data_IF_167956129493
#
_entry.id   IF_167956129493
#
_cell.length_a   1.000
_cell.length_b   1.000
_cell.length_c   1.000
_cell.angle_alpha   90.00
_cell.angle_beta   90.00
_cell.angle_gamma   90.00
#
_symmetry.space_group_name_H-M   'P 1'
#
loop_
_entity.id
_entity.type
_entity.pdbx_description
1 polymer ?
#
# COMPACT_ATOMS: atom_id res chain seq x y z
N UNK A 1 25.62 -4.09 -2.27
CA UNK A 1 24.95 -4.65 -3.68
C UNK A 1 24.09 -5.29 -3.38
N UNK A 2 24.54 -6.79 -2.46
CA UNK A 2 23.18 -7.75 -2.37
C UNK A 2 22.18 -7.32 -1.17
N UNK A 3 22.62 -6.59 -0.51
CA UNK A 3 21.84 -5.34 0.93
C UNK A 3 20.42 -4.96 -0.04
N UNK A 4 21.16 -4.09 -0.82
CA UNK A 4 20.24 -3.27 -1.38
C UNK A 4 18.91 -3.69 -2.24
N UNK A 5 19.70 -4.75 -3.15
CA UNK A 5 18.64 -5.67 -4.19
C UNK A 5 17.17 -6.24 -3.48
N UNK A 6 17.69 -6.64 -2.27
CA UNK A 6 16.44 -7.14 -1.48
C UNK A 6 15.50 -6.48 -1.18
N UNK A 7 15.56 -5.39 -0.94
CA UNK A 7 14.27 -4.02 -0.53
C UNK A 7 13.74 -3.50 -1.66
N UNK A 8 14.53 -3.86 -3.14
CA UNK A 8 13.55 -3.54 -4.14
C UNK A 8 12.80 -4.98 -4.44
N UNK A 9 11.28 -4.97 -4.57
CA UNK A 9 10.24 -5.79 -4.46
C UNK A 9 10.18 -6.20 -5.90
N UNK A 10 9.95 -5.54 -6.75
CA UNK A 10 10.03 -5.36 -8.36
C UNK A 10 10.83 -4.20 -8.93
N UNK A 11 10.98 -4.95 -10.19
CA UNK A 11 11.03 -3.94 -11.22
C UNK A 11 10.18 -4.73 -12.24
N UNK A 12 9.12 -3.82 -12.99
CA UNK A 12 8.60 -4.16 -13.93
C UNK A 12 8.75 -3.38 -14.67
N UNK A 13 9.16 -3.85 -15.97
CA UNK A 13 8.97 -2.90 -16.84
C UNK A 13 7.01 -3.09 -17.99
N UNK A 14 6.14 -2.91 -17.10
CA UNK A 14 4.71 -2.94 -17.90
C UNK A 14 4.32 -1.86 -18.36
N UNK A 15 3.89 -2.89 -20.04
CA UNK A 15 3.64 -1.88 -21.00
C UNK A 15 3.14 -0.78 -21.15
N UNK A 16 3.86 0.79 -20.73
CA UNK A 16 3.85 1.44 -21.43
C UNK A 16 4.56 1.33 -22.46
N UNK A 17 4.59 2.66 -23.80
CA UNK A 17 5.52 1.78 -25.01
C UNK A 17 7.06 1.79 -24.14
N UNK A 18 7.44 0.84 -24.56
CA UNK A 18 8.55 -0.13 -24.04
C UNK A 18 9.63 0.85 -23.45
N UNK A 19 9.88 1.83 -23.94
CA UNK A 19 11.28 2.74 -24.12
C UNK A 19 11.50 3.51 -23.37
N UNK A 20 10.58 4.38 -22.26
CA UNK A 20 10.00 5.15 -22.38
C UNK A 20 10.13 5.48 -20.19
N UNK A 21 9.86 4.30 -19.49
CA UNK A 21 8.94 4.52 -18.31
C UNK A 21 10.19 3.40 -17.29
N UNK A 22 10.87 3.49 -16.62
CA UNK A 22 10.65 2.20 -15.54
C UNK A 22 10.47 2.66 -13.98
N UNK A 23 9.43 1.74 -13.83
CA UNK A 23 8.84 1.63 -13.03
C UNK A 23 9.26 0.79 -11.75
N UNK A 24 9.51 1.27 -10.74
CA UNK A 24 10.24 0.66 -9.69
C UNK A 24 9.48 1.08 -8.24
N UNK A 25 9.14 -0.63 -7.91
CA UNK A 25 8.55 -0.90 -6.72
C UNK A 25 9.28 -0.90 -5.15
N UNK A 26 8.96 -0.29 -4.61
CA UNK A 26 10.06 0.27 -3.16
C UNK A 26 9.36 -0.10 -2.00
N UNK A 27 9.65 -1.59 -1.57
CA UNK A 27 9.25 -1.62 0.25
C UNK A 27 10.51 -0.73 0.59
N UNK A 28 10.09 -0.10 1.44
CA UNK A 28 11.04 0.95 2.36
C UNK A 28 11.58 0.47 3.52
N UNK A 29 10.58 -0.81 4.30
CA UNK A 29 10.80 -1.88 5.21
C UNK A 29 9.72 -2.02 6.04
N UNK A 30 9.59 -3.18 6.71
CA UNK A 30 8.60 -3.46 7.34
C UNK A 30 7.69 -3.08 8.45
N UNK A 31 8.13 -1.53 9.24
CA UNK A 31 7.98 -0.85 9.87
C UNK A 31 6.88 -0.37 9.74
N UNK A 32 6.18 -0.62 10.83
CA UNK A 32 4.32 0.06 10.29
C UNK A 32 3.55 -0.14 12.21
N UNK A 33 2.45 0.79 12.04
CA UNK A 33 2.01 1.55 13.45
C UNK A 33 0.71 0.59 13.66
N UNK A 34 0.48 -0.28 12.42
CA UNK A 34 -0.76 -1.05 13.05
C UNK A 34 -0.36 -2.36 12.54
N UNK A 35 -1.09 -3.63 12.82
CA UNK A 35 -0.51 -4.87 13.55
C UNK A 35 -1.99 -5.37 12.96
N UNK A 36 -2.34 -5.24 11.54
CA UNK A 36 -3.10 -6.24 11.24
C UNK A 36 -3.28 -7.43 10.97
N UNK A 37 -4.30 -8.31 11.32
CA UNK A 37 -4.18 -9.57 11.56
C UNK A 37 -3.79 -10.61 9.91
N UNK A 38 -4.42 -9.88 9.17
CA UNK A 38 -3.86 -10.45 7.65
C UNK A 38 -2.48 -10.16 7.12
N UNK A 39 -1.91 -9.14 7.69
CA UNK A 39 -0.80 -9.13 7.25
C UNK A 39 0.35 -9.90 8.12
N UNK A 40 1.26 -10.36 7.06
CA UNK A 40 2.01 -11.59 7.63
C UNK A 40 3.17 -10.55 8.53
N UNK A 41 3.70 -11.36 9.17
CA UNK A 41 4.76 -10.94 9.94
C UNK A 41 5.93 -10.66 9.32
N UNK A 42 6.05 -11.21 8.09
CA UNK A 42 7.15 -11.01 7.17
C UNK A 42 7.46 -9.61 6.49
N UNK A 43 6.03 -8.59 6.11
CA UNK A 43 5.96 -7.40 5.62
C UNK A 43 5.78 -6.93 6.48
N UNK A 44 5.20 -6.82 7.99
CA UNK A 44 5.33 -5.91 8.97
C UNK A 44 5.82 -5.95 10.57
N UNK A 45 6.42 -5.56 11.33
CA UNK A 45 6.83 -5.62 12.28
C UNK A 45 6.41 -3.80 12.78
N UNK A 46 6.82 -3.40 14.00
CA UNK A 46 7.46 -2.34 15.06
C UNK A 46 8.40 -1.88 15.57
N UNK A 47 9.70 -2.50 14.85
CA UNK A 47 10.76 -2.79 15.59
C UNK A 47 11.62 -2.71 15.16
N UNK A 48 11.44 -3.26 13.65
CA UNK A 48 12.89 -2.85 12.64
C UNK A 48 13.34 -1.34 12.24
N UNK A 49 14.66 -1.12 12.09
CA UNK A 49 15.35 -0.17 11.79
C UNK A 49 14.61 0.67 10.08
N UNK A 50 14.15 1.87 10.48
CA UNK A 50 13.72 2.70 9.36
C UNK A 50 15.19 2.63 8.07
N UNK A 51 14.80 2.77 7.00
CA UNK A 51 15.72 2.84 6.28
C UNK A 51 16.36 4.17 6.05
N UNK A 52 17.63 4.43 6.07
CA UNK A 52 18.59 5.46 6.24
C UNK A 52 18.67 6.56 4.90
N UNK A 53 18.42 8.02 4.90
CA UNK A 53 18.81 8.87 4.27
C UNK A 53 19.70 8.17 3.40
N UNK A 54 21.06 7.84 3.64
CA UNK A 54 21.98 7.37 3.11
C UNK A 54 22.14 6.54 2.07
N UNK A 55 21.45 5.32 2.62
CA UNK A 55 20.67 4.18 1.80
C UNK A 55 20.14 4.47 0.54
N UNK A 56 18.94 5.43 1.64
CA UNK A 56 17.77 5.95 0.29
C UNK A 56 18.77 6.54 -1.26
N UNK A 57 19.64 7.62 -0.78
CA UNK A 57 20.24 8.35 -1.96
C UNK A 57 20.82 7.32 -2.41
N UNK A 58 22.10 6.79 -2.33
CA UNK A 58 22.63 5.98 -2.89
C UNK A 58 21.50 5.05 -3.84
N UNK A 59 20.90 4.48 -3.82
CA UNK A 59 19.68 3.35 -4.03
C UNK A 59 19.30 4.58 -5.27
N UNK A 60 18.94 5.38 -5.32
CA UNK A 60 17.97 6.61 -6.05
C UNK A 60 19.43 6.66 -7.15
N UNK A 61 20.54 6.96 -6.98
CA UNK A 61 21.86 7.15 -7.21
C UNK A 61 21.82 6.32 -8.56
N UNK A 62 22.30 4.92 -7.96
CA UNK A 62 22.54 3.48 -8.85
C UNK A 62 21.67 3.36 -9.94
N UNK A 63 20.27 3.83 -9.41
CA UNK A 63 18.59 3.81 -10.08
C UNK A 63 19.05 4.70 -11.67
N UNK A 64 19.65 5.67 -11.19
CA UNK A 64 19.66 6.61 -12.04
C UNK A 64 21.02 6.09 -13.31
N UNK A 65 22.13 5.70 -12.69
CA UNK A 65 22.94 5.69 -13.52
C UNK A 65 22.77 4.52 -14.06
N UNK A 66 21.69 3.60 -14.20
CA UNK A 66 21.66 2.38 -14.65
C UNK A 66 20.64 2.48 -15.97
N UNK A 67 19.40 3.91 -15.98
CA UNK A 67 18.76 3.37 -16.73
C UNK A 67 18.68 5.12 -17.21
N UNK A 68 18.44 5.36 -18.93
CA UNK A 68 17.90 6.44 -19.06
C UNK A 68 16.65 7.03 -19.25
N UNK A 69 15.51 5.77 -18.91
CA UNK A 69 14.40 6.02 -18.95
C UNK A 69 14.00 7.20 -17.75
N UNK A 70 12.63 7.45 -18.08
CA UNK A 70 11.87 8.47 -17.41
C UNK A 70 12.20 7.52 -15.57
N UNK A 71 12.20 7.48 -14.31
CA UNK A 71 11.77 6.60 -13.42
C UNK A 71 10.67 6.99 -12.85
N UNK A 72 9.68 6.20 -12.22
CA UNK A 72 8.40 6.11 -11.53
C UNK A 72 8.74 5.53 -10.24
N UNK A 73 8.81 5.86 -9.17
CA UNK A 73 8.92 4.80 -8.16
C UNK A 73 7.72 4.84 -6.90
N UNK A 74 7.23 3.90 -6.71
CA UNK A 74 6.03 3.21 -5.91
C UNK A 74 6.28 3.45 -5.20
N UNK A 75 6.31 3.79 -3.55
CA UNK A 75 6.67 3.38 -2.36
C UNK A 75 5.66 2.69 -1.60
N UNK A 76 5.87 1.74 -0.81
CA UNK A 76 5.24 0.78 0.56
C UNK A 76 6.22 0.18 1.34
N UNK A 77 5.29 -0.99 1.54
CA UNK A 77 6.57 -1.24 2.85
C UNK A 77 5.07 -1.50 3.89
N UNK A 78 5.64 -1.34 5.07
CA UNK A 78 5.09 -1.64 6.36
C UNK A 78 3.94 -0.07 6.33
N UNK A 79 4.25 0.78 7.35
CA UNK A 79 3.58 2.56 6.54
C UNK A 79 5.18 3.55 6.22
N UNK A 80 4.93 3.62 5.54
CA UNK A 80 6.24 4.56 4.67
C UNK A 80 6.36 5.93 5.60
N UNK A 81 5.11 6.49 6.22
CA UNK A 81 5.40 7.96 6.92
C UNK A 81 5.52 7.39 8.15
N UNK A 82 5.70 6.35 8.86
CA UNK A 82 6.61 6.16 10.58
C UNK A 82 7.72 6.52 10.09
N UNK A 83 8.56 6.62 9.02
CA UNK A 83 9.67 6.40 9.12
C UNK A 83 10.10 7.96 8.84
N UNK A 84 10.99 8.89 9.97
CA UNK A 84 10.93 10.49 10.18
C UNK A 84 11.51 10.98 8.77
N UNK A 85 12.11 10.45 8.35
CA UNK A 85 12.89 10.71 7.00
C UNK A 85 12.12 10.88 5.87
N UNK A 86 11.15 10.29 5.32
CA UNK A 86 10.66 9.89 4.69
C UNK A 86 9.96 10.85 3.48
N UNK A 87 9.65 11.81 3.81
CA UNK A 87 9.52 13.26 3.44
C UNK A 87 11.02 13.80 2.67
N UNK A 88 11.26 13.78 3.34
CA UNK A 88 12.74 14.44 3.06
C UNK A 88 13.30 13.16 2.12
N UNK A 89 13.12 12.18 2.34
CA UNK A 89 13.37 11.24 0.85
C UNK A 89 12.53 11.25 -0.43
N UNK A 90 11.31 12.08 -0.11
CA UNK A 90 10.40 11.78 -1.47
C UNK A 90 11.27 13.39 -1.91
N UNK A 91 11.95 14.48 -1.47
CA UNK A 91 11.86 15.67 -1.71
C UNK A 91 13.17 15.02 -2.65
N UNK A 92 14.34 14.66 -2.07
CA UNK A 92 15.06 14.14 -2.96
C UNK A 92 15.04 13.05 -3.80
N UNK A 93 14.18 12.55 -4.33
CA UNK A 93 13.80 12.06 -5.48
C UNK A 93 13.32 12.63 -6.23
N UNK A 94 12.55 13.35 -5.88
CA UNK A 94 11.92 14.61 -7.23
C UNK A 94 13.38 15.67 -7.09
N UNK A 95 13.91 16.02 -6.43
CA UNK A 95 14.75 17.10 -6.70
C UNK A 95 16.20 16.17 -7.92
N UNK A 96 16.26 15.04 -7.61
CA UNK A 96 16.94 14.27 -8.17
C UNK A 96 16.80 13.71 -9.65
N UNK A 97 15.84 14.35 -10.00
CA UNK A 97 15.54 13.69 -11.54
C UNK A 97 14.42 12.43 -11.53
N UNK A 98 13.67 11.86 -10.13
CA UNK A 98 12.82 10.89 -10.27
C UNK A 98 12.07 11.54 -11.11
N UNK A 99 10.75 11.09 -12.00
CA UNK A 99 9.94 11.12 -12.72
C UNK A 99 8.51 11.66 -12.05
N UNK A 100 8.11 10.73 -11.35
CA UNK A 100 7.06 10.20 -10.41
C UNK A 100 7.34 9.60 -9.47
N UNK A 101 6.76 10.19 -7.90
CA UNK A 101 7.12 9.36 -7.10
C UNK A 101 5.06 9.22 -6.65
N UNK A 102 4.88 7.88 -6.14
CA UNK A 102 3.65 7.50 -5.63
C UNK A 102 4.28 7.16 -3.86
N UNK A 103 2.80 6.72 -3.14
CA UNK A 103 3.05 6.14 -1.57
C UNK A 103 0.99 5.24 -1.68
N UNK A 104 1.85 4.45 -0.96
CA UNK A 104 1.04 3.20 -0.42
C UNK A 104 0.94 3.43 1.16
N UNK A 105 0.03 4.04 1.71
CA UNK A 105 -0.25 4.47 3.22
C UNK A 105 -1.40 4.37 3.97
N UNK A 106 -1.72 3.69 5.27
CA UNK A 106 -2.86 3.52 5.95
C UNK A 106 -3.54 4.14 6.28
N UNK A 107 -3.16 5.89 5.87
CA UNK A 107 -3.96 6.92 6.02
C UNK A 107 -4.21 7.67 7.75
N UNK A 108 -3.02 6.53 8.74
CA UNK A 108 -3.27 7.13 9.82
C UNK A 108 -2.03 8.11 10.21
N UNK A 109 -0.96 8.24 9.44
CA UNK A 109 -0.45 10.31 9.57
C UNK A 109 -1.34 11.11 9.58
N UNK A 110 -0.59 12.39 10.88
CA UNK A 110 -1.43 13.60 10.65
C UNK A 110 -1.21 13.89 9.62
N UNK A 111 -2.37 14.81 9.05
CA UNK A 111 -2.65 15.62 7.50
C UNK A 111 -1.37 16.34 7.65
N UNK A 112 -0.84 17.19 8.98
CA UNK A 112 0.51 17.60 8.40
C UNK A 112 1.72 16.88 7.67
N UNK A 113 1.74 15.98 7.73
CA UNK A 113 2.76 14.97 6.80
C UNK A 113 1.99 14.85 5.41
N UNK A 114 0.78 14.97 5.01
CA UNK A 114 0.87 14.36 3.86
C UNK A 114 0.85 15.88 3.36
N UNK A 115 0.56 17.31 3.98
CA UNK A 115 0.94 18.16 3.19
C UNK A 115 2.37 18.99 2.64
N UNK A 116 3.35 18.25 3.41
CA UNK A 116 4.51 18.73 3.39
C UNK A 116 4.68 17.05 2.37
N UNK A 117 4.24 16.14 2.10
CA UNK A 117 4.84 15.54 1.13
C UNK A 117 3.98 15.61 -0.24
N UNK A 118 2.72 15.64 0.10
CA UNK A 118 2.17 16.27 -1.53
C UNK A 118 2.45 16.84 -2.71
N UNK A 119 3.72 18.03 -2.28
CA UNK A 119 4.36 19.12 -3.46
C UNK A 119 5.61 17.74 -4.28
N UNK A 120 5.82 16.44 -3.25
CA UNK A 120 6.96 15.83 -4.25
C UNK A 120 5.85 14.37 -4.34
N UNK A 121 4.85 14.15 -4.20
CA UNK A 121 3.98 13.00 -4.85
C UNK A 121 3.18 13.35 -5.70
N UNK A 122 3.19 12.29 -6.70
CA UNK A 122 1.75 12.42 -7.91
C UNK A 122 1.21 11.60 -7.47
N UNK A 123 1.29 10.36 -6.78
CA UNK A 123 -0.25 9.72 -6.37
C UNK A 123 -0.22 9.41 -5.18
N UNK A 124 -1.22 8.97 -4.61
CA UNK A 124 -1.35 8.74 -2.66
C UNK A 124 -2.56 7.13 -3.13
N UNK A 125 -2.11 6.27 -2.28
CA UNK A 125 -3.23 5.22 -2.05
C UNK A 125 -3.10 5.17 -0.56
N UNK A 126 -4.09 5.08 -0.73
CA UNK A 126 -4.69 4.72 0.98
C UNK A 126 -5.98 3.89 1.01
N UNK A 127 -4.88 2.72 1.74
CA UNK A 127 -5.76 1.31 2.43
C UNK A 127 -6.36 1.59 3.57
N UNK A 128 -7.58 1.62 3.31
CA UNK A 128 -8.42 1.78 4.90
C UNK A 128 -8.61 0.55 5.42
N UNK A 129 -7.99 0.34 6.22
CA UNK A 129 -7.60 -0.85 7.57
C UNK A 129 -8.43 -1.04 8.92
N UNK A 130 -9.57 -2.05 8.46
CA UNK A 130 -10.97 -1.82 9.81
C UNK A 130 -10.50 -1.97 10.73
N UNK A 131 -9.45 -2.92 11.25
CA UNK A 131 -8.59 -3.46 12.52
C UNK A 131 -8.49 -2.56 13.06
N UNK A 132 -7.37 -1.28 12.51
CA UNK A 132 -6.65 -0.64 12.99
C UNK A 132 -7.15 1.63 12.49
N UNK A 133 -8.05 1.54 11.70
CA UNK A 133 -8.32 2.31 11.21
C UNK A 133 -9.27 3.37 12.38
N UNK A 134 -8.54 4.24 12.93
CA UNK A 134 -9.70 5.55 13.61
C UNK A 134 -10.45 5.84 12.83
N UNK A 135 -11.37 5.72 12.39
CA UNK A 135 -12.78 6.09 11.37
C UNK A 135 -12.91 7.77 11.09
N UNK A 136 -12.87 8.33 12.05
CA UNK A 136 -13.14 9.39 11.77
C UNK A 136 -11.95 10.20 11.38
N UNK A 137 -10.60 10.25 12.06
CA UNK A 137 -9.65 10.78 11.44
C UNK A 137 -8.93 10.11 10.11
N UNK A 138 -9.31 8.98 9.54
CA UNK A 138 -8.76 8.54 8.53
C UNK A 138 -9.80 8.79 7.62
N UNK A 139 -10.96 9.00 8.07
CA UNK A 139 -12.09 9.81 6.74
C UNK A 139 -11.76 11.56 6.70
N UNK A 140 -11.38 11.74 8.05
CA UNK A 140 -10.89 13.40 7.47
C UNK A 140 -9.80 13.36 6.92
N UNK A 141 -8.53 12.83 6.95
CA UNK A 141 -7.46 12.59 6.16
C UNK A 141 -7.63 12.22 4.54
N UNK A 142 -8.48 11.15 4.55
CA UNK A 142 -8.83 11.02 3.13
C UNK A 142 -9.46 12.08 2.30
N UNK A 143 -10.45 12.45 2.88
CA UNK A 143 -11.38 14.12 2.09
C UNK A 143 -10.63 15.34 2.19
N UNK A 144 -9.69 15.55 3.38
CA UNK A 144 -8.40 16.63 2.59
C UNK A 144 -7.25 16.24 1.89
N UNK A 145 -6.60 15.38 1.75
CA UNK A 145 -5.60 15.23 0.92
C UNK A 145 -6.51 15.17 -0.10
N UNK A 146 -7.64 14.76 -0.80
CA UNK A 146 -8.54 15.02 -1.68
C UNK A 146 -8.59 16.48 -2.31
N UNK A 147 -9.11 17.23 -1.40
CA UNK A 147 -9.17 18.40 -1.74
C UNK A 147 -8.54 19.34 -2.21
N UNK A 148 -7.05 18.81 -1.26
CA UNK A 148 -5.59 19.68 -2.00
C UNK A 148 -5.21 19.09 -2.96
N UNK A 149 -5.25 18.23 -3.15
CA UNK A 149 -5.11 17.35 -4.80
C UNK A 149 -6.08 17.64 -5.94
N UNK A 150 -7.43 18.49 -5.66
CA UNK A 150 -8.05 19.03 -6.44
C UNK A 150 -7.60 20.78 -6.78
N UNK A 151 -6.85 21.10 -5.83
CA UNK A 151 -6.31 22.33 -5.60
C UNK A 151 -4.82 22.45 -6.78
N UNK A 152 -4.09 21.54 -6.25
CA UNK A 152 -2.99 21.13 -7.03
C UNK A 152 -3.24 21.28 -8.55
N UNK A 153 -4.50 20.63 -8.98
CA UNK A 153 -4.80 20.34 -10.25
C UNK A 153 -5.89 21.33 -10.58
N UNK A 154 -6.38 22.05 -10.35
CA UNK A 154 -6.52 23.77 -10.60
C UNK A 154 -5.60 24.53 -11.04
N UNK A 155 -4.41 23.94 -10.11
CA UNK A 155 -2.86 24.67 -10.71
C UNK A 155 -2.21 24.40 -11.67
N UNK A 156 -2.67 22.87 -12.58
CA UNK A 156 -2.33 22.34 -13.42
C UNK A 156 -0.99 21.44 -13.31
N UNK A 157 -1.02 21.36 -11.87
CA UNK A 157 0.10 20.30 -11.40
C UNK A 157 -1.11 18.68 -11.33
N UNK A 158 -1.24 17.65 -11.66
CA UNK A 158 -2.01 16.60 -12.01
C UNK A 158 -0.92 15.66 -10.91
N UNK A 159 -1.96 15.49 -9.99
CA UNK A 159 -1.71 14.17 -8.88
C UNK A 159 -2.88 14.01 -8.82
N UNK A 160 -2.80 12.72 -8.32
CA UNK A 160 -4.52 11.54 -8.35
C UNK A 160 -3.84 10.59 -6.73
N UNK A 161 -5.56 10.56 -6.26
CA UNK A 161 -5.14 9.79 -5.05
C UNK A 161 -6.35 8.70 -5.52
N UNK A 162 -6.28 7.20 -4.56
CA UNK A 162 -6.95 5.97 -5.12
C UNK A 162 -7.54 5.64 -3.38
N UNK A 163 -8.04 4.99 -2.80
CA UNK A 163 -8.48 4.25 -1.45
C UNK A 163 -9.20 2.86 -1.76
N UNK A 164 -7.97 2.16 -1.53
CA UNK A 164 -8.41 0.80 -1.36
C UNK A 164 -9.12 0.49 -0.11
N UNK A 165 -10.61 0.08 0.18
CA UNK A 165 -10.77 -0.26 1.28
C UNK A 165 -10.83 -2.25 1.53
N UNK A 166 -10.08 -2.25 2.29
CA UNK A 166 -9.80 -3.71 2.81
C UNK A 166 -10.73 -4.21 3.25
N UNK A 167 -11.63 -4.82 2.88
CA UNK A 167 -13.03 -5.11 3.22
C UNK A 167 -12.82 -6.76 4.11
N UNK A 168 -13.13 -6.65 5.22
CA UNK A 168 -13.18 -7.81 6.39
C UNK A 168 -14.73 -8.06 6.79
N UNK A 169 -14.37 -9.91 6.40
CA UNK A 169 -15.69 -10.25 6.90
C UNK A 169 -16.16 -9.67 8.29
N UNK A 170 -17.51 -9.33 8.65
CA UNK A 170 -18.52 -8.82 9.35
C UNK A 170 -18.82 -7.60 9.15
N UNK A 171 -18.15 -6.97 8.49
CA UNK A 171 -17.57 -5.56 8.52
C UNK A 171 -18.31 -4.63 6.92
N UNK A 172 -19.86 -4.96 6.28
CA UNK A 172 -20.62 -4.96 5.48
C UNK A 172 -21.35 -3.51 5.82
N UNK A 173 -21.61 -3.46 6.86
CA UNK A 173 -22.19 -1.92 7.07
C UNK A 173 -21.53 -0.88 6.90
N UNK A 174 -20.42 -1.15 7.71
CA UNK A 174 -19.33 -0.26 8.15
C UNK A 174 -18.77 0.44 6.64
N UNK A 175 -18.52 -1.09 5.85
CA UNK A 175 -18.10 -0.67 4.43
C UNK A 175 -18.85 0.26 3.73
N UNK A 176 -20.41 0.14 3.59
CA UNK A 176 -21.06 1.15 3.00
C UNK A 176 -21.26 2.40 3.38
N UNK A 177 -21.14 2.48 4.76
CA UNK A 177 -20.74 3.70 5.21
C UNK A 177 -19.60 4.86 4.36
N UNK A 178 -18.45 3.48 4.90
CA UNK A 178 -17.27 4.28 4.24
C UNK A 178 -17.37 4.95 2.45
N UNK A 179 -17.87 4.13 2.13
CA UNK A 179 -18.42 4.06 0.89
C UNK A 179 -19.18 5.13 0.10
N UNK A 180 -20.38 5.42 0.60
CA UNK A 180 -21.19 6.22 0.80
C UNK A 180 -20.41 8.07 1.16
N UNK A 181 -19.49 8.14 2.39
CA UNK A 181 -18.55 9.26 2.33
C UNK A 181 -17.69 9.29 1.36
N UNK A 182 -17.11 7.96 0.67
CA UNK A 182 -15.69 8.75 -0.30
C UNK A 182 -17.09 9.31 -1.55
N UNK A 183 -18.08 8.39 -1.97
CA UNK A 183 -18.80 8.92 -2.79
C UNK A 183 -19.64 10.57 -2.69
N UNK A 184 -19.79 10.80 -1.78
CA UNK A 184 -19.98 12.13 -1.14
C UNK A 184 -18.70 13.58 -1.84
N UNK A 185 -18.02 12.53 -1.67
CA UNK A 185 -16.77 13.76 -1.99
C UNK A 185 -16.02 13.46 -3.30
N UNK A 186 -16.46 12.99 -4.16
CA UNK A 186 -15.76 12.17 -5.58
C UNK A 186 -14.99 11.62 -5.46
N UNK A 187 -14.22 10.74 -4.14
CA UNK A 187 -13.09 10.31 -4.08
C UNK A 187 -13.28 8.80 -4.69
N UNK A 188 -12.66 8.52 -5.61
CA UNK A 188 -12.18 6.81 -6.35
C UNK A 188 -11.59 6.02 -5.60
N UNK A 189 -12.56 4.64 -5.53
CA UNK A 189 -12.26 3.62 -4.28
C UNK A 189 -12.13 2.30 -5.17
N UNK A 190 -11.70 1.38 -4.66
CA UNK A 190 -12.00 0.02 -4.85
C UNK A 190 -11.94 -1.17 -3.46
N UNK A 191 -12.95 -1.97 -3.99
CA UNK A 191 -13.17 -2.71 -2.05
C UNK A 191 -12.14 -3.93 -2.60
N UNK A 192 -11.46 -4.09 -1.74
CA UNK A 192 -10.41 -5.40 -1.63
C UNK A 192 -10.83 -6.48 -0.63
N UNK A 193 -11.42 -7.57 -1.46
CA UNK A 193 -11.43 -8.75 0.10
C UNK A 193 -10.14 -8.69 0.41
N UNK A 194 -10.41 -8.89 1.53
CA UNK A 194 -9.26 -9.37 2.72
C UNK A 194 -9.03 -10.94 2.87
N UNK A 195 -8.04 -11.82 2.19
CA UNK A 195 -8.18 -13.22 3.05
C UNK A 195 -7.39 -13.08 4.09
N UNK A 196 -8.42 -13.29 5.37
CA UNK A 196 -7.27 -13.63 6.57
C UNK A 196 -6.64 -14.32 6.45
N UNK A 197 -5.32 -14.15 7.16
CA UNK A 197 -4.07 -15.39 6.70
C UNK A 197 -3.90 -15.95 8.34
N UNK A 198 -4.05 -16.92 8.20
CA UNK A 198 -4.07 -17.62 9.12
C UNK A 198 -2.54 -17.62 10.06
N UNK A 199 -2.57 -17.20 10.94
CA UNK A 199 -1.30 -16.78 11.66
C UNK A 199 -0.96 -18.37 12.04
N UNK A 200 0.53 -18.32 11.03
CA UNK A 200 0.99 -19.59 11.08
C UNK A 200 2.00 -19.87 11.98
N UNK A 201 2.41 -18.59 13.06
CA UNK A 201 3.16 -18.99 13.83
C UNK A 201 2.59 -19.58 14.91
N UNK A 202 0.86 -19.11 15.36
CA UNK A 202 0.32 -19.51 15.97
C UNK A 202 -0.28 -20.92 15.78
N UNK A 203 -0.25 -21.46 14.38
CA UNK A 203 -1.02 -22.30 14.03
C UNK A 203 0.02 -23.65 13.78
N UNK A 204 1.71 -23.41 14.22
CA UNK A 204 2.58 -23.76 13.42
C UNK A 204 2.94 -24.46 12.28
N UNK A 205 2.19 -23.40 11.36
CA UNK A 205 2.05 -23.79 9.91
C UNK A 205 3.18 -23.04 9.09
N UNK A 206 4.20 -23.72 8.12
CA UNK A 206 5.28 -22.79 7.44
C UNK A 206 4.13 -22.18 6.12
N UNK A 207 4.24 -21.35 5.48
CA UNK A 207 3.92 -20.52 4.65
C UNK A 207 3.69 -21.69 3.26
N UNK A 208 2.40 -21.62 2.86
CA UNK A 208 1.98 -22.96 1.74
C UNK A 208 3.30 -22.21 0.46
N UNK A 209 3.13 -21.40 0.20
CA UNK A 209 3.79 -20.27 -0.97
C UNK A 209 5.34 -20.95 -0.98
N UNK A 210 6.50 -20.65 -0.34
CA UNK A 210 7.90 -20.58 0.18
C UNK A 210 7.70 -22.13 -0.23
N UNK A 211 7.58 -22.97 0.07
CA UNK A 211 7.79 -24.43 -0.15
C UNK A 211 7.73 -25.33 -1.41
N UNK A 212 6.62 -24.74 -2.19
CA UNK A 212 6.14 -25.65 -2.75
C UNK A 212 5.70 -26.60 -2.41
N UNK A 213 4.87 -26.52 -1.65
CA UNK A 213 4.24 -27.75 -0.42
C UNK A 213 2.98 -27.56 -0.69
N UNK A 214 2.69 -26.94 -1.44
CA UNK A 214 1.19 -26.76 -1.50
C UNK A 214 0.15 -27.92 -1.38
N UNK A 215 -0.20 -28.64 -0.90
CA UNK A 215 -1.27 -29.65 -0.71
C UNK A 215 -0.74 -31.11 0.13
N UNK A 216 0.47 -30.81 0.73
CA UNK A 216 1.40 -31.28 1.31
C UNK A 216 0.78 -31.38 2.83
N UNK A 217 0.33 -30.02 3.89
CA UNK A 217 0.18 -29.91 4.71
C UNK A 217 -1.54 -30.53 4.69
N UNK A 218 -1.80 -30.75 5.82
CA UNK A 218 -3.12 -32.25 6.15
C UNK A 218 -4.56 -31.11 6.35
N UNK A 219 -4.42 -29.61 6.62
CA UNK A 219 -5.14 -28.70 6.64
C UNK A 219 -5.18 -27.27 5.48
N UNK A 220 -4.29 -28.22 4.57
CA UNK A 220 -4.01 -27.61 3.17
C UNK A 220 -5.53 -27.71 2.40
N UNK A 221 -5.98 -28.41 2.46
CA UNK A 221 -6.87 -28.75 1.88
C UNK A 221 -8.38 -27.69 2.18
N UNK A 222 -8.33 -27.49 4.13
CA UNK A 222 -9.41 -26.84 4.12
C UNK A 222 -8.49 -25.12 4.11
N UNK A 223 -7.50 -24.73 4.29
CA UNK A 223 -7.06 -23.63 3.79
C UNK A 223 -7.42 -22.98 2.16
N UNK A 224 -6.67 -24.34 1.36
CA UNK A 224 -7.49 -24.15 -0.15
C UNK A 224 -9.04 -24.04 -0.11
N UNK A 225 -9.35 -24.81 0.35
CA UNK A 225 -11.03 -24.45 0.50
C UNK A 225 -11.50 -23.08 0.88
N UNK A 226 -11.01 -22.59 2.16
CA UNK A 226 -10.70 -20.80 2.43
C UNK A 226 -10.38 -19.97 1.14
N UNK A 227 -9.51 -19.98 0.70
CA UNK A 227 -9.15 -19.62 -0.50
C UNK A 227 -10.15 -19.35 -1.30
N UNK A 228 -10.74 -20.71 -1.78
CA UNK A 228 -11.59 -20.58 -2.80
C UNK A 228 -12.99 -19.78 -2.52
N UNK A 229 -13.69 -19.21 -2.07
CA UNK A 229 -14.72 -18.63 -1.54
C UNK A 229 -15.51 -18.68 -0.11
N UNK A 230 -15.09 -18.97 0.71
CA UNK A 230 -16.53 -18.67 1.62
C UNK A 230 -16.52 -19.01 3.03
N UNK A 231 -15.81 -19.45 3.79
CA UNK A 231 -16.23 -19.66 5.02
C UNK A 231 -16.36 -18.17 6.10
N UNK A 232 -15.21 -17.60 5.29
CA UNK A 232 -15.18 -16.41 6.08
C UNK A 232 -16.09 -14.86 6.02
N UNK A 233 -16.41 -14.98 4.53
CA UNK A 233 -17.57 -13.87 4.50
C UNK A 233 -19.03 -14.85 4.00
N UNK A 234 -19.89 -13.89 4.86
CA UNK A 234 -21.52 -14.43 4.70
C UNK A 234 -21.95 -14.55 3.07
N UNK A 235 -23.11 -15.19 2.95
CA UNK A 235 -23.45 -14.96 1.82
C UNK A 235 -23.76 -13.87 0.80
N UNK A 236 -24.41 -13.17 2.05
CA UNK A 236 -24.98 -11.41 2.01
C UNK A 236 -23.66 -10.35 1.41
N UNK A 237 -22.46 -10.90 2.35
CA UNK A 237 -21.71 -10.48 1.89
C UNK A 237 -21.06 -10.47 0.53
N UNK A 238 -21.14 -12.03 0.45
CA UNK A 238 -20.24 -12.50 -1.16
C UNK A 238 -21.37 -11.64 -2.63
N UNK A 239 -22.49 -11.90 -2.13
CA UNK A 239 -23.28 -11.22 -3.29
C UNK A 239 -23.24 -9.83 -3.35
N UNK A 240 -23.06 -8.83 -2.56
CA UNK A 240 -23.41 -7.54 -2.07
C UNK A 240 -21.60 -7.17 -2.79
N UNK A 241 -20.51 -8.10 -2.81
CA UNK A 241 -19.52 -7.55 -3.59
C UNK A 241 -19.14 -8.27 -4.50
N UNK A 242 -19.96 -8.91 -5.40
CA UNK A 242 -20.36 -9.37 -6.63
C UNK A 242 -20.73 -8.23 -7.34
N UNK A 243 -21.66 -7.65 -6.50
CA UNK A 243 -22.41 -6.57 -7.43
C UNK A 243 -21.77 -5.30 -7.32
N UNK A 244 -20.52 -5.30 -6.44
CA UNK A 244 -20.29 -3.96 -6.52
C UNK A 244 -18.65 -3.58 -6.38
N UNK A 245 -18.21 -4.61 -7.02
CA UNK A 245 -16.45 -4.85 -7.27
C UNK A 245 -17.01 -5.44 -8.88
#
# INVERSE_FOLDING_TARGET
LENILNRIVGIEDNHAPKDELLRVEWNLGKRCNYNCSYCGNELHDNTSQHMSMDVFKNTIDEIKHGTDKKIKISFTGGEPFVNPNFVDMLKYAKENGVYRCSVTTNGSPPMKIYERALPYLHYVVISYHFEFAYHEKVINNIVAINKLIEEYKANGDYKGMHVHIMFLPGKLAECIEIIDELKANDITYTIRKIRPRVNMERTGWHRPFEDGMLGQHPKFSEIAKFEADAPYYSKEELAWIQENT
#
